data_IF_237263405772
#
_entry.id   IF_237263405772
#
_cell.length_a   1.000
_cell.length_b   1.000
_cell.length_c   1.000
_cell.angle_alpha   90.00
_cell.angle_beta   90.00
_cell.angle_gamma   90.00
#
_symmetry.space_group_name_H-M   'P 1'
#
loop_
_entity.id
_entity.type
_entity.pdbx_description
1 polymer ?
#
# COMPACT_ATOMS: atom_id res chain seq x y z
N UNK A 1 35.35 20.00 44.12
CA UNK A 1 34.39 20.37 43.15
C UNK A 1 35.09 19.92 42.15
N UNK A 2 35.07 19.05 41.58
CA UNK A 2 35.03 18.79 40.31
C UNK A 2 34.51 18.97 39.02
N UNK A 3 35.00 19.77 38.04
CA UNK A 3 34.34 20.39 36.78
C UNK A 3 34.73 19.03 35.93
N UNK A 4 33.67 17.97 36.13
CA UNK A 4 33.81 17.33 34.52
C UNK A 4 32.85 18.15 33.63
N UNK A 5 34.47 18.26 32.91
CA UNK A 5 34.05 18.70 31.16
C UNK A 5 33.09 17.56 30.76
N UNK A 6 32.11 17.47 30.34
CA UNK A 6 31.09 16.65 29.07
C UNK A 6 32.31 16.73 27.84
N UNK A 7 33.21 16.00 27.51
CA UNK A 7 33.33 16.10 26.09
C UNK A 7 31.94 15.70 25.39
N UNK A 8 31.75 16.74 24.27
CA UNK A 8 31.17 16.55 23.51
C UNK A 8 31.66 15.54 22.71
N UNK A 9 31.15 14.04 22.64
CA UNK A 9 31.49 13.41 21.79
C UNK A 9 30.80 13.13 20.58
N UNK A 10 31.76 14.09 19.10
CA UNK A 10 31.15 14.39 17.99
C UNK A 10 30.37 13.22 17.80
N UNK A 11 29.25 13.62 17.16
CA UNK A 11 28.55 12.59 16.39
C UNK A 11 29.32 12.20 15.82
N UNK A 12 28.98 10.17 15.65
CA UNK A 12 29.75 9.06 15.01
C UNK A 12 29.12 9.46 13.37
N UNK A 13 29.76 10.41 12.63
CA UNK A 13 29.18 11.00 11.05
C UNK A 13 29.89 10.26 10.43
N UNK A 14 31.28 8.50 10.58
CA UNK A 14 32.45 8.84 9.82
C UNK A 14 32.86 7.41 9.58
N UNK A 15 31.98 6.33 10.57
CA UNK A 15 33.08 5.18 10.54
C UNK A 15 32.33 4.16 9.49
N UNK A 16 32.84 4.09 8.45
CA UNK A 16 32.10 3.46 7.83
C UNK A 16 32.52 1.74 7.60
N UNK A 17 33.15 1.39 8.90
CA UNK A 17 33.28 0.37 9.15
C UNK A 17 32.63 -0.42 10.14
N UNK A 18 31.60 0.69 11.02
CA UNK A 18 30.23 0.62 11.52
C UNK A 18 28.89 0.26 10.76
N UNK A 19 28.88 1.12 9.43
CA UNK A 19 28.46 1.08 8.67
C UNK A 19 27.95 0.15 7.92
N UNK A 20 29.80 -0.64 7.27
CA UNK A 20 29.67 -1.47 6.69
C UNK A 20 29.18 -3.35 7.67
N UNK A 21 29.84 -3.12 8.64
CA UNK A 21 30.01 -3.88 9.83
C UNK A 21 28.19 -4.04 10.14
N UNK A 22 27.55 -3.28 10.17
CA UNK A 22 25.87 -3.02 10.33
C UNK A 22 25.67 -3.49 9.28
N UNK A 23 25.88 -3.13 7.86
CA UNK A 23 24.96 -3.52 6.51
C UNK A 23 25.28 -5.43 6.79
N UNK A 24 26.53 -5.80 6.65
CA UNK A 24 26.83 -7.07 7.15
C UNK A 24 26.23 -7.79 7.82
N UNK A 25 25.79 -7.64 9.04
CA UNK A 25 25.09 -7.38 9.81
C UNK A 25 23.15 -8.02 9.37
N UNK A 26 23.13 -7.04 8.85
CA UNK A 26 21.84 -6.96 8.22
C UNK A 26 21.29 -7.54 7.42
N UNK A 27 22.27 -7.96 6.24
CA UNK A 27 22.58 -8.97 5.66
C UNK A 27 22.50 -10.58 5.63
N UNK A 28 23.47 -10.52 6.84
CA UNK A 28 23.17 -11.84 7.29
C UNK A 28 21.70 -12.22 8.32
N UNK A 29 21.25 -11.11 8.55
CA UNK A 29 20.11 -11.28 9.61
C UNK A 29 18.87 -11.11 8.82
N UNK A 30 18.89 -11.15 6.92
CA UNK A 30 18.04 -10.67 6.35
C UNK A 30 18.25 -12.13 5.23
N UNK A 31 19.75 -13.38 5.60
CA UNK A 31 19.72 -14.58 4.93
C UNK A 31 19.12 -15.48 5.71
N UNK A 32 19.32 -15.06 6.93
CA UNK A 32 18.13 -16.02 7.94
C UNK A 32 17.01 -16.56 7.44
N UNK A 33 16.75 -15.60 6.81
CA UNK A 33 14.40 -15.97 6.42
C UNK A 33 14.91 -16.64 4.88
N UNK A 34 15.04 -16.76 4.37
CA UNK A 34 15.43 -17.37 3.00
C UNK A 34 15.66 -18.89 3.49
N UNK A 35 16.90 -18.95 4.74
CA UNK A 35 17.54 -20.23 4.52
C UNK A 35 16.60 -21.08 5.68
N UNK A 36 15.89 -20.22 6.62
CA UNK A 36 15.69 -21.18 7.62
C UNK A 36 13.82 -21.57 7.22
N UNK A 37 13.14 -20.64 6.50
CA UNK A 37 11.82 -20.97 6.18
C UNK A 37 11.05 -20.91 4.95
N UNK A 38 10.32 -22.11 5.20
CA UNK A 38 9.37 -22.14 3.77
C UNK A 38 9.31 -20.81 2.84
N UNK A 39 8.74 -20.57 1.24
CA UNK A 39 8.42 -19.67 1.14
C UNK A 39 7.88 -18.51 1.32
N UNK A 40 6.87 -18.92 2.18
CA UNK A 40 5.77 -17.80 2.45
C UNK A 40 6.37 -16.68 3.71
N UNK A 41 7.25 -16.95 4.48
CA UNK A 41 7.65 -16.16 5.58
C UNK A 41 9.00 -15.57 5.22
N UNK A 42 9.70 -15.45 4.28
CA UNK A 42 10.48 -15.00 3.68
C UNK A 42 10.30 -13.47 3.21
N UNK A 43 8.73 -13.43 2.84
CA UNK A 43 8.13 -11.86 2.87
C UNK A 43 7.72 -10.90 3.56
N UNK A 44 7.73 -11.44 4.70
CA UNK A 44 6.79 -11.18 6.25
C UNK A 44 8.45 -10.84 6.55
N UNK A 45 9.26 -11.60 6.67
CA UNK A 45 11.17 -11.35 7.12
C UNK A 45 11.13 -10.16 6.43
N UNK A 46 11.15 -9.94 5.16
CA UNK A 46 11.68 -8.40 4.74
C UNK A 46 10.70 -7.89 5.11
N UNK A 47 9.84 -7.59 4.76
CA UNK A 47 8.47 -6.73 5.65
C UNK A 47 8.91 -5.65 6.95
N UNK A 48 8.86 -6.90 7.66
CA UNK A 48 9.82 -6.55 9.09
C UNK A 48 10.81 -6.08 9.03
N UNK A 49 11.74 -6.65 8.37
CA UNK A 49 13.16 -6.39 8.64
C UNK A 49 13.05 -5.12 8.03
N UNK A 50 13.19 -4.75 7.17
CA UNK A 50 12.52 -3.21 6.47
C UNK A 50 11.85 -1.83 7.31
N UNK A 51 11.00 -2.81 7.99
CA UNK A 51 10.64 -1.52 8.82
C UNK A 51 11.32 -1.18 9.95
N UNK A 52 12.25 -2.33 10.48
CA UNK A 52 13.45 -2.41 11.88
C UNK A 52 14.33 -1.63 11.19
N UNK A 53 15.05 -1.35 10.04
CA UNK A 53 15.52 -0.70 9.11
C UNK A 53 15.41 0.59 9.68
N UNK A 54 14.44 1.04 9.05
CA UNK A 54 14.08 2.22 9.30
C UNK A 54 13.64 2.69 10.61
N UNK A 55 13.22 1.85 11.49
CA UNK A 55 13.48 2.53 13.16
C UNK A 55 14.52 2.48 13.23
N UNK A 56 15.57 1.68 13.38
CA UNK A 56 16.97 1.97 13.59
C UNK A 56 17.81 3.04 13.31
N UNK A 57 17.28 3.27 11.59
CA UNK A 57 17.65 4.80 11.04
C UNK A 57 17.06 6.11 12.33
N UNK A 58 16.51 6.07 13.28
CA UNK A 58 16.17 7.00 14.34
C UNK A 58 17.08 7.01 15.54
N UNK A 59 17.78 5.40 15.62
CA UNK A 59 18.81 5.64 16.71
C UNK A 59 20.32 5.97 15.80
N UNK A 60 20.24 5.14 15.22
CA UNK A 60 21.55 5.57 14.43
C UNK A 60 21.41 6.17 12.59
N UNK A 61 21.81 7.75 13.06
CA UNK A 61 21.10 8.28 11.78
C UNK A 61 22.41 8.28 10.67
N UNK A 62 22.35 6.53 9.63
CA UNK A 62 22.85 6.65 8.79
C UNK A 62 22.29 6.63 7.74
N UNK A 63 22.50 7.60 6.01
CA UNK A 63 21.94 6.91 5.41
C UNK A 63 21.57 6.00 4.41
N UNK A 64 22.64 5.16 4.57
CA UNK A 64 22.62 3.81 4.00
C UNK A 64 21.21 2.82 4.63
N UNK A 65 20.53 3.31 5.42
CA UNK A 65 19.89 2.30 6.11
C UNK A 65 18.49 2.67 5.78
N UNK A 66 18.27 4.00 5.25
CA UNK A 66 16.84 4.33 5.17
C UNK A 66 16.97 3.96 3.80
N UNK A 67 17.90 3.52 2.56
CA UNK A 67 17.79 3.38 1.14
C UNK A 67 17.97 1.77 1.68
N UNK A 68 18.41 0.98 2.68
CA UNK A 68 18.33 -0.62 2.40
C UNK A 68 16.75 -0.83 2.35
N UNK A 69 16.26 0.21 3.76
CA UNK A 69 15.23 -0.41 4.76
C UNK A 69 13.83 0.17 3.71
N UNK A 70 13.93 0.71 2.66
CA UNK A 70 12.88 1.29 1.89
C UNK A 70 13.20 -0.05 0.73
N UNK A 71 14.26 0.05 0.38
CA UNK A 71 14.42 -0.91 -0.77
C UNK A 71 13.80 -2.55 -0.59
N UNK A 72 14.35 -2.91 0.78
CA UNK A 72 13.75 -3.96 1.07
C UNK A 72 12.08 -4.10 1.19
N UNK A 73 11.54 -2.71 1.90
CA UNK A 73 9.79 -2.98 1.86
C UNK A 73 9.38 -2.69 0.43
N UNK A 74 10.34 -2.53 -0.73
CA UNK A 74 9.68 -1.94 -2.16
C UNK A 74 9.63 -3.41 -2.87
N UNK A 75 10.39 -4.26 -2.20
CA UNK A 75 11.15 -5.78 -2.77
C UNK A 75 9.97 -6.56 -2.09
N UNK A 76 9.78 -6.28 -0.87
CA UNK A 76 8.13 -7.59 -0.90
C UNK A 76 6.93 -6.66 -1.17
N UNK A 77 7.01 -5.32 -1.14
CA UNK A 77 5.75 -5.07 -2.08
C UNK A 77 5.82 -5.71 -3.63
N UNK A 78 6.93 -5.73 -4.22
CA UNK A 78 6.94 -6.35 -5.73
C UNK A 78 6.50 -7.62 -6.13
N UNK A 79 7.27 -8.83 -4.80
CA UNK A 79 6.80 -9.80 -4.71
C UNK A 79 5.15 -9.98 -4.22
N UNK A 80 4.68 -9.40 -3.59
CA UNK A 80 3.34 -9.69 -3.37
C UNK A 80 2.43 -9.22 -4.32
N UNK A 81 2.79 -8.02 -4.87
CA UNK A 81 1.96 -7.53 -6.01
C UNK A 81 2.05 -7.99 -7.77
N UNK A 82 3.49 -8.23 -7.71
CA UNK A 82 3.71 -8.67 -9.16
C UNK A 82 3.44 -10.36 -9.54
N UNK A 83 3.75 -11.38 -8.32
CA UNK A 83 4.20 -12.09 -8.11
C UNK A 83 2.83 -13.40 -7.88
N UNK A 84 2.00 -13.64 -8.80
CA UNK A 84 0.95 -14.66 -8.90
C UNK A 84 0.83 -15.82 -8.34
N UNK A 85 2.08 -16.25 -8.39
CA UNK A 85 2.61 -17.39 -7.88
C UNK A 85 2.36 -17.34 -5.56
N UNK A 86 2.57 -16.40 -5.72
CA UNK A 86 1.98 -16.19 -4.53
C UNK A 86 0.83 -16.71 -4.05
N UNK A 87 -0.32 -16.36 -4.91
CA UNK A 87 -1.98 -16.81 -4.31
C UNK A 87 -1.74 -18.28 -4.35
N UNK A 88 -1.16 -18.99 -5.01
CA UNK A 88 -0.61 -20.72 -5.00
C UNK A 88 -0.32 -21.26 -3.71
N UNK A 89 0.75 -20.66 -2.78
CA UNK A 89 1.64 -21.28 -2.13
C UNK A 89 0.59 -22.37 -0.60
N UNK A 90 -0.24 -21.52 -0.66
CA UNK A 90 -1.09 -22.83 0.57
C UNK A 90 -2.30 -23.06 -0.14
N UNK A 91 -2.71 -23.93 0.33
CA UNK A 91 -3.85 -24.68 0.30
C UNK A 91 -5.24 -23.78 1.07
N UNK A 92 -6.36 -23.35 0.60
CA UNK A 92 -7.10 -22.46 1.09
C UNK A 92 -7.43 -23.11 2.71
N UNK A 93 -7.31 -21.99 3.75
CA UNK A 93 -7.71 -22.96 4.76
C UNK A 93 -9.43 -22.30 5.00
N UNK A 94 -10.00 -23.51 5.99
CA UNK A 94 -11.54 -23.24 6.05
C UNK A 94 -12.17 -21.89 7.06
N UNK A 95 -11.24 -21.39 7.59
CA UNK A 95 -11.07 -19.75 8.59
C UNK A 95 -11.50 -19.07 7.16
N UNK A 96 -12.42 -18.51 6.69
CA UNK A 96 -12.96 -17.21 6.18
C UNK A 96 -12.04 -16.05 6.15
N UNK A 97 -11.83 -16.17 6.82
CA UNK A 97 -11.08 -14.26 7.66
C UNK A 97 -9.86 -14.46 7.83
N UNK A 98 -9.18 -15.35 8.79
CA UNK A 98 -8.31 -15.56 9.32
C UNK A 98 -7.09 -16.55 8.83
N UNK A 99 -6.78 -16.25 6.78
CA UNK A 99 -6.55 -16.85 6.19
C UNK A 99 -4.78 -16.17 5.78
N UNK A 100 -3.86 -16.87 5.48
CA UNK A 100 -2.64 -16.82 5.20
C UNK A 100 -2.81 -15.32 4.56
N UNK A 101 -3.30 -14.85 3.60
CA UNK A 101 -3.42 -13.32 2.78
C UNK A 101 -3.50 -12.07 3.66
N UNK A 102 -4.48 -12.67 4.74
CA UNK A 102 -4.20 -11.02 5.17
C UNK A 102 -3.50 -11.25 6.48
N UNK A 103 -2.36 -11.69 6.69
CA UNK A 103 -1.41 -12.04 7.57
C UNK A 103 -0.20 -11.16 6.59
N UNK A 104 0.58 -12.47 5.52
CA UNK A 104 0.92 -11.73 4.26
C UNK A 104 1.26 -9.99 4.04
N UNK A 105 -0.42 -9.45 3.16
CA UNK A 105 -0.74 -8.20 2.49
C UNK A 105 -0.73 -8.14 4.08
N UNK A 106 -1.74 -7.96 4.64
CA UNK A 106 -1.73 -6.85 5.93
C UNK A 106 -0.59 -6.37 6.60
N UNK A 107 -0.09 -7.19 7.26
CA UNK A 107 1.21 -7.01 7.60
C UNK A 107 2.77 -6.22 7.15
N UNK A 108 2.84 -6.67 5.76
CA UNK A 108 3.65 -5.96 5.01
C UNK A 108 3.01 -4.58 4.56
N UNK A 109 1.62 -4.42 4.60
CA UNK A 109 0.94 -2.70 4.36
C UNK A 109 1.52 -2.40 5.28
N UNK A 110 1.14 -2.98 6.79
CA UNK A 110 1.29 -1.93 7.90
C UNK A 110 2.80 -1.34 7.86
N UNK A 111 3.69 -2.59 7.87
CA UNK A 111 5.27 -2.07 7.46
C UNK A 111 5.39 -0.93 6.29
N UNK A 112 4.87 -1.01 5.67
CA UNK A 112 5.03 -0.04 4.16
C UNK A 112 4.46 1.49 5.12
N UNK A 113 3.42 1.05 5.54
CA UNK A 113 2.51 2.37 6.15
C UNK A 113 3.46 3.24 7.53
N UNK A 114 4.09 1.94 8.42
CA UNK A 114 4.58 2.41 9.87
C UNK A 114 5.91 2.74 9.18
N UNK A 115 6.46 2.45 7.90
CA UNK A 115 7.91 2.67 7.69
C UNK A 115 7.61 4.24 6.59
N UNK A 116 6.62 4.72 6.42
CA UNK A 116 6.02 5.88 5.51
C UNK A 116 6.48 6.83 6.81
N UNK A 117 5.64 6.70 8.13
CA UNK A 117 5.28 7.70 9.12
C UNK A 117 7.03 7.61 9.85
N UNK A 118 7.65 6.71 9.55
CA UNK A 118 9.37 6.58 10.34
C UNK A 118 9.78 7.74 9.95
N UNK A 119 9.87 7.30 8.51
CA UNK A 119 11.16 8.27 7.60
C UNK A 119 10.51 9.91 7.33
N UNK A 120 9.00 10.13 7.80
CA UNK A 120 8.78 11.27 7.49
C UNK A 120 8.70 12.65 8.64
N UNK A 121 9.49 11.95 10.04
CA UNK A 121 9.86 12.28 10.43
C UNK A 121 10.92 13.24 11.53
N UNK A 122 12.41 13.20 10.24
CA UNK A 122 13.28 13.23 10.53
C UNK A 122 14.14 13.69 9.47
N UNK A 123 13.50 14.26 8.34
CA UNK A 123 14.53 14.59 7.20
C UNK A 123 14.17 15.81 6.44
N UNK A 124 15.19 16.69 6.16
CA UNK A 124 14.91 17.92 4.81
C UNK A 124 15.93 17.51 3.67
N UNK A 125 16.15 16.18 3.35
CA UNK A 125 16.70 16.24 2.43
C UNK A 125 15.70 15.66 1.10
N UNK A 126 15.99 15.82 -0.28
CA UNK A 126 14.78 15.16 -1.16
C UNK A 126 14.31 14.00 -1.40
N UNK A 127 15.33 12.91 -1.06
CA UNK A 127 15.36 11.61 -0.77
C UNK A 127 14.38 11.46 0.49
N UNK A 128 14.22 12.26 1.39
CA UNK A 128 13.31 12.22 2.11
C UNK A 128 11.83 12.51 1.92
N UNK A 129 11.73 13.61 1.27
CA UNK A 129 10.03 13.66 0.70
C UNK A 129 9.79 12.77 -0.20
N UNK A 130 10.28 12.03 -1.01
CA UNK A 130 9.85 10.63 -1.96
C UNK A 130 9.67 9.58 -1.46
N UNK A 131 10.53 8.94 -0.79
CA UNK A 131 10.58 8.02 0.14
C UNK A 131 9.35 7.71 0.90
N UNK A 132 8.81 8.68 1.78
CA UNK A 132 7.73 8.48 2.46
C UNK A 132 6.42 8.25 1.63
N UNK A 133 6.40 9.15 0.66
CA UNK A 133 4.97 9.11 -0.44
C UNK A 133 5.00 8.00 -1.02
N UNK A 134 6.06 7.71 -1.46
CA UNK A 134 6.26 6.11 -2.22
C UNK A 134 5.79 5.02 -1.37
N UNK A 135 6.38 5.13 -0.22
CA UNK A 135 5.79 4.24 0.90
C UNK A 135 4.13 4.12 0.84
N UNK A 136 3.91 5.29 1.25
CA UNK A 136 2.72 5.11 1.69
C UNK A 136 1.74 5.13 0.20
N UNK A 137 1.83 5.22 -0.73
CA UNK A 137 1.67 4.60 -1.89
C UNK A 137 1.26 3.02 -1.87
N UNK A 138 2.41 2.63 -2.01
CA UNK A 138 2.92 1.03 -1.70
C UNK A 138 1.74 0.50 -1.02
N UNK A 139 1.41 0.99 0.28
CA UNK A 139 0.66 0.58 1.49
C UNK A 139 -0.33 0.65 1.04
N UNK A 140 -0.94 1.91 0.54
CA UNK A 140 -2.39 1.86 0.01
C UNK A 140 -2.75 1.33 -0.82
N UNK A 141 -2.10 0.89 -2.45
CA UNK A 141 -2.26 -0.20 -3.21
C UNK A 141 -1.89 -1.37 -2.56
N UNK A 142 -1.27 -2.29 -1.74
CA UNK A 142 -1.49 -3.43 -0.90
C UNK A 142 -2.84 -3.67 -0.05
N UNK A 143 -2.72 -2.53 0.43
CA UNK A 143 -4.28 -2.22 1.16
C UNK A 143 -5.24 -2.55 0.27
N UNK A 144 -5.47 -2.11 -1.05
CA UNK A 144 -6.43 -2.60 -1.79
C UNK A 144 -6.46 -3.92 -2.76
N UNK A 145 -5.18 -4.19 -2.93
CA UNK A 145 -4.79 -5.50 -3.64
C UNK A 145 -5.68 -6.67 -2.37
N UNK A 146 -5.25 -6.29 -1.11
CA UNK A 146 -5.83 -7.28 -0.09
C UNK A 146 -7.54 -7.31 0.46
N UNK A 147 -8.16 -6.05 0.12
CA UNK A 147 -9.31 -6.39 -0.01
C UNK A 147 -9.87 -6.94 -1.26
N UNK A 148 -9.24 -7.02 -2.49
CA UNK A 148 -10.17 -7.35 -3.21
C UNK A 148 -9.48 -9.13 -3.30
N UNK A 149 -8.73 -9.70 -2.50
CA UNK A 149 -8.11 -10.93 -2.48
C UNK A 149 -8.93 -11.50 -1.10
N UNK A 150 -9.52 -10.56 -0.43
CA UNK A 150 -10.16 -11.00 1.06
C UNK A 150 -12.18 -11.27 0.35
N UNK A 151 -12.38 -10.91 -0.55
CA UNK A 151 -13.45 -10.97 -1.31
C UNK A 151 -13.46 -11.87 -2.46
N UNK A 152 -12.36 -12.09 -2.80
CA UNK A 152 -12.01 -13.05 -3.67
C UNK A 152 -12.56 -14.63 -2.96
N UNK A 153 -11.21 -14.89 -1.61
CA UNK A 153 -11.72 -15.46 -1.03
C UNK A 153 -13.26 -15.87 -0.54
N UNK A 154 -13.61 -15.10 0.17
CA UNK A 154 -14.98 -15.42 0.55
C UNK A 154 -16.03 -16.03 0.13
N UNK A 155 -16.05 -15.22 -0.91
CA UNK A 155 -17.13 -15.75 -1.94
C UNK A 155 -16.56 -16.99 -2.93
N UNK A 156 -15.30 -17.59 -3.12
CA UNK A 156 -14.95 -18.99 -3.56
C UNK A 156 -15.16 -20.25 -3.08
N UNK A 157 -16.07 -21.16 -3.43
CA UNK A 157 -16.44 -22.40 -3.04
C UNK A 157 -15.32 -23.52 -3.10
N UNK A 158 -14.18 -23.85 -3.99
CA UNK A 158 -13.08 -24.42 -3.85
C UNK A 158 -12.17 -24.38 -2.87
N UNK A 159 -11.35 -25.23 -3.49
CA UNK A 159 -9.67 -25.04 -2.92
C UNK A 159 -8.91 -24.41 -3.39
N UNK A 160 -9.25 -23.60 -4.91
CA UNK A 160 -8.41 -22.72 -5.56
C UNK A 160 -9.42 -21.52 -5.93
N UNK A 161 -8.80 -20.08 -6.09
CA UNK A 161 -9.55 -18.74 -6.48
C UNK A 161 -9.97 -19.06 -7.86
N UNK A 162 -11.52 -19.27 -7.48
CA UNK A 162 -12.30 -19.12 -8.82
C UNK A 162 -12.86 -17.80 -9.27
N UNK A 163 -12.53 -16.93 -10.04
CA UNK A 163 -12.49 -15.73 -10.78
C UNK A 163 -13.93 -16.30 -11.97
N UNK A 164 -15.18 -16.50 -11.04
CA UNK A 164 -16.62 -16.91 -11.66
C UNK A 164 -16.98 -15.55 -12.44
N UNK A 165 -16.69 -15.17 -13.23
CA UNK A 165 -17.79 -13.73 -13.95
C UNK A 165 -19.44 -13.75 -13.88
N UNK A 166 -19.62 -15.16 -13.55
CA UNK A 166 -20.87 -15.09 -14.04
C UNK A 166 -21.31 -16.20 -12.80
N UNK A 167 -22.90 -15.32 -11.93
CA UNK A 167 -23.83 -16.60 -11.21
C UNK A 167 -23.74 -15.91 -9.69
N UNK A 168 -22.71 -14.75 -9.47
CA UNK A 168 -22.76 -14.10 -7.86
C UNK A 168 -23.13 -12.93 -8.01
N UNK A 169 -24.51 -12.04 -7.67
CA UNK A 169 -24.76 -11.13 -7.83
C UNK A 169 -23.79 -10.33 -6.40
N UNK A 170 -24.54 -11.18 -5.11
CA UNK A 170 -23.49 -11.09 -4.14
C UNK A 170 -22.31 -10.31 -4.44
N UNK A 171 -21.62 -11.06 -4.87
CA UNK A 171 -19.84 -11.10 -4.95
C UNK A 171 -19.71 -9.94 -5.58
N UNK A 172 -20.32 -9.24 -6.69
CA UNK A 172 -19.93 -8.54 -7.42
C UNK A 172 -20.89 -6.95 -6.63
N UNK A 173 -21.71 -6.86 -6.07
CA UNK A 173 -22.22 -6.24 -5.09
C UNK A 173 -21.24 -6.15 -4.26
N UNK A 174 -20.63 -6.93 -3.46
CA UNK A 174 -19.45 -6.61 -2.29
C UNK A 174 -18.38 -6.14 -2.86
N UNK A 175 -17.81 -5.77 -4.30
CA UNK A 175 -16.89 -5.58 -4.33
C UNK A 175 -17.21 -3.77 -4.74
N UNK A 176 -18.08 -3.66 -5.36
CA UNK A 176 -18.75 -2.50 -5.48
C UNK A 176 -18.79 -1.72 -4.20
N UNK A 177 -19.04 -2.23 -2.75
CA UNK A 177 -19.40 -1.62 -1.79
C UNK A 177 -18.37 -1.54 -1.05
N UNK A 178 -17.36 -2.25 -1.28
CA UNK A 178 -15.99 -2.38 -0.53
C UNK A 178 -14.83 -1.18 -1.40
N UNK A 179 -15.51 -1.75 -2.75
CA UNK A 179 -14.04 -0.19 -2.93
C UNK A 179 -15.15 1.09 -2.63
N UNK A 180 -16.22 1.21 -2.67
CA UNK A 180 -16.85 2.61 -2.35
C UNK A 180 -16.44 3.06 -0.89
N UNK A 181 -16.51 1.90 -0.16
CA UNK A 181 -16.18 2.12 0.93
C UNK A 181 -14.52 2.47 1.42
N UNK A 182 -13.63 1.78 0.13
CA UNK A 182 -12.13 2.46 0.08
C UNK A 182 -11.95 3.74 -0.39
N UNK A 183 -12.44 4.00 -1.77
CA UNK A 183 -12.77 5.40 -1.91
C UNK A 183 -12.87 6.49 -1.12
N UNK A 184 -13.91 6.23 0.08
CA UNK A 184 -14.11 7.20 1.02
C UNK A 184 -13.71 7.22 1.97
N UNK A 185 -12.58 6.21 2.38
CA UNK A 185 -11.76 6.09 3.56
C UNK A 185 -10.67 7.01 2.86
N UNK A 186 -10.05 7.10 1.72
CA UNK A 186 -9.30 7.91 1.19
C UNK A 186 -9.18 8.97 0.57
N UNK A 187 -10.60 9.80 0.90
CA UNK A 187 -11.02 10.53 0.80
C UNK A 187 -11.05 11.45 1.95
N UNK A 188 -11.87 10.65 3.45
CA UNK A 188 -11.48 11.01 4.72
C UNK A 188 -10.12 11.51 5.11
N UNK A 189 -8.97 10.20 4.46
CA UNK A 189 -7.48 10.66 4.99
C UNK A 189 -6.66 11.17 4.26
N UNK A 190 -7.38 11.78 3.24
CA UNK A 190 -6.73 12.91 2.33
C UNK A 190 -7.37 14.34 2.98
N UNK A 191 -8.46 14.28 3.49
CA UNK A 191 -9.14 15.88 3.82
C UNK A 191 -8.16 16.03 5.31
N UNK A 192 -8.12 14.81 6.32
CA UNK A 192 -7.31 14.86 7.37
C UNK A 192 -5.82 15.16 7.45
N UNK A 193 -5.47 14.62 6.61
CA UNK A 193 -3.98 14.44 6.28
C UNK A 193 -3.46 15.84 5.31
N UNK A 194 -4.63 16.32 4.63
CA UNK A 194 -4.26 17.38 3.73
C UNK A 194 -3.64 17.27 2.26
N UNK A 195 -3.43 15.99 2.00
CA UNK A 195 -2.91 15.70 0.83
C UNK A 195 -3.82 15.69 -0.04
N UNK A 196 -3.99 16.70 -1.44
CA UNK A 196 -4.34 16.65 -2.80
C UNK A 196 -4.42 15.06 -3.27
N UNK A 197 -3.43 14.93 -3.53
CA UNK A 197 -3.01 13.58 -4.16
C UNK A 197 -3.84 12.62 -3.78
N UNK A 198 -4.33 12.37 -2.58
CA UNK A 198 -4.68 11.30 -1.78
C UNK A 198 -6.26 11.21 -1.96
N UNK A 199 -6.72 12.75 -2.16
CA UNK A 199 -8.24 13.24 -2.74
C UNK A 199 -8.53 12.84 -3.74
N UNK A 200 -7.77 12.50 -4.94
CA UNK A 200 -7.65 12.64 -6.65
C UNK A 200 -7.83 11.53 -6.41
N UNK A 201 -6.88 10.53 -6.25
CA UNK A 201 -7.11 9.05 -5.82
C UNK A 201 -8.53 8.42 -5.67
N UNK A 202 -8.83 9.13 -3.94
CA UNK A 202 -9.90 8.79 -3.82
C UNK A 202 -11.25 8.69 -4.32
N UNK A 203 -11.33 10.23 -5.07
CA UNK A 203 -12.35 10.35 -6.06
C UNK A 203 -12.00 9.41 -7.77
N UNK A 204 -11.22 9.18 -8.40
CA UNK A 204 -10.89 8.58 -9.56
C UNK A 204 -11.25 7.56 -8.73
N UNK A 205 -11.30 6.72 -8.26
CA UNK A 205 -11.30 5.52 -7.10
C UNK A 205 -13.07 5.58 -7.22
N UNK A 206 -13.71 6.10 -6.76
CA UNK A 206 -15.14 6.53 -6.14
C UNK A 206 -15.84 6.57 -7.93
N UNK A 207 -15.25 7.29 -9.29
CA UNK A 207 -15.72 7.39 -10.22
C UNK A 207 -15.54 5.80 -11.11
N UNK A 208 -14.50 5.20 -10.47
CA UNK A 208 -14.64 3.54 -11.63
C UNK A 208 -15.66 2.55 -11.15
N UNK A 209 -15.73 2.70 -9.19
CA UNK A 209 -16.74 2.23 -8.93
C UNK A 209 -18.28 2.36 -8.96
N UNK A 210 -18.49 3.85 -9.51
CA UNK A 210 -20.02 4.31 -9.95
C UNK A 210 -20.02 3.55 -11.11
N UNK A 211 -19.05 3.80 -12.80
CA UNK A 211 -18.77 3.47 -13.49
C UNK A 211 -19.29 1.94 -13.93
N UNK A 212 -18.42 1.06 -13.17
CA UNK A 212 -18.35 -0.48 -12.55
C UNK A 212 -19.94 -0.49 -12.41
N UNK A 213 -20.36 -0.17 -11.37
CA UNK A 213 -22.21 -0.46 -10.99
C UNK A 213 -23.07 0.30 -11.96
N UNK A 214 -22.95 1.18 -12.59
CA UNK A 214 -23.78 1.37 -13.98
C UNK A 214 -23.66 -0.07 -15.23
N UNK A 215 -22.34 -0.17 -15.16
CA UNK A 215 -22.05 -1.26 -16.54
C UNK A 215 -22.34 -2.31 -15.98
N UNK A 216 -21.86 -2.55 -15.04
CA UNK A 216 -22.48 -4.33 -14.50
C UNK A 216 -23.47 -4.33 -13.83
N UNK A 217 -23.68 -3.95 -12.74
CA UNK A 217 -25.00 -4.06 -11.31
C UNK A 217 -26.32 -3.31 -12.60
N UNK A 218 -26.25 -2.71 -13.17
CA UNK A 218 -27.36 -2.03 -14.43
C UNK A 218 -27.80 -2.84 -15.22
N UNK A 219 -26.60 -3.31 -16.40
CA UNK A 219 -26.80 -4.02 -17.37
C UNK A 219 -27.81 -5.26 -17.46
N UNK A 220 -28.32 -5.71 -15.93
CA UNK A 220 -29.05 -6.78 -15.43
C UNK A 220 -30.19 -6.57 -15.49
N UNK A 221 -30.62 -5.38 -15.58
CA UNK A 221 -31.65 -4.54 -15.27
C UNK A 221 -32.60 -4.01 -16.52
N UNK A 222 -33.20 -4.22 -17.25
CA UNK A 222 -33.69 -3.94 -18.34
C UNK A 222 -33.76 -2.72 -18.85
N UNK A 223 -34.81 -2.29 -19.48
CA UNK A 223 -34.87 -0.59 -20.36
C UNK A 223 -34.28 0.52 -19.40
N UNK A 224 -34.42 0.18 -18.15
CA UNK A 224 -34.04 1.49 -17.09
C UNK A 224 -32.88 1.62 -17.41
N UNK A 225 -31.90 0.60 -18.03
CA UNK A 225 -30.35 0.48 -18.22
C UNK A 225 -29.95 1.92 -18.96
N UNK A 226 -31.27 2.19 -20.06
CA UNK A 226 -30.52 3.22 -21.24
C UNK A 226 -30.29 4.79 -20.34
N UNK A 227 -31.50 5.09 -19.41
CA UNK A 227 -31.20 6.21 -18.43
C UNK A 227 -30.47 6.05 -17.67
N UNK A 228 -29.89 5.20 -16.84
CA UNK A 228 -28.51 4.84 -16.30
C UNK A 228 -27.46 4.83 -17.13
N UNK A 229 -27.50 4.45 -18.05
CA UNK A 229 -26.13 4.72 -19.08
C UNK A 229 -25.53 5.98 -18.82
N UNK A 230 -26.71 7.19 -19.53
CA UNK A 230 -26.88 8.38 -19.61
C UNK A 230 -26.55 9.19 -18.45
N UNK A 231 -26.74 9.05 -16.96
CA UNK A 231 -26.37 9.48 -16.12
C UNK A 231 -25.03 8.90 -15.38
N UNK A 232 -24.48 7.75 -15.83
CA UNK A 232 -23.42 7.44 -15.73
C UNK A 232 -22.27 7.97 -16.10
N UNK A 233 -22.96 7.89 -17.96
CA UNK A 233 -21.74 9.39 -18.79
C UNK A 233 -21.73 10.35 -18.13
N UNK A 234 -23.01 10.90 -17.58
CA UNK A 234 -22.75 12.35 -17.07
C UNK A 234 -21.98 12.81 -15.70
N UNK A 235 -22.06 11.60 -15.00
CA UNK A 235 -21.31 11.59 -13.80
C UNK A 235 -20.06 11.77 -14.23
N UNK A 236 -19.39 11.05 -15.10
CA UNK A 236 -18.24 10.61 -15.80
C UNK A 236 -17.58 11.90 -16.38
N UNK A 237 -18.50 12.83 -17.16
CA UNK A 237 -18.16 14.00 -17.45
C UNK A 237 -18.04 15.41 -16.63
N UNK A 238 -18.87 15.23 -15.81
CA UNK A 238 -19.20 15.99 -14.69
C UNK A 238 -17.84 16.14 -13.68
N UNK A 239 -17.07 14.95 -13.78
CA UNK A 239 -16.14 14.68 -12.65
C UNK A 239 -14.69 14.70 -13.72
N UNK A 240 -14.88 14.53 -15.18
CA UNK A 240 -14.01 14.90 -15.89
C UNK A 240 -13.49 15.97 -15.92
N UNK A 241 -14.77 16.61 -16.20
CA UNK A 241 -14.46 18.48 -16.49
C UNK A 241 -14.06 19.09 -14.92
N UNK A 242 -14.47 18.46 -13.60
CA UNK A 242 -13.62 19.34 -12.20
C UNK A 242 -12.42 19.08 -12.72
N UNK A 243 -12.43 17.69 -12.96
CA UNK A 243 -10.46 16.82 -12.88
C UNK A 243 -10.06 18.72 -14.18
N UNK A 244 -10.26 18.18 -14.98
CA UNK A 244 -10.15 19.70 -16.05
C UNK A 244 -9.69 20.69 -16.18
N UNK A 245 -10.82 21.53 -14.99
CA UNK A 245 -10.94 22.41 -14.89
C UNK A 245 -9.75 23.11 -13.47
N UNK A 246 -9.58 21.97 -12.83
CA UNK A 246 -8.17 22.26 -11.74
C UNK A 246 -6.86 21.84 -12.12
N UNK A 247 -6.52 20.51 -13.12
CA UNK A 247 -5.45 20.44 -13.93
C UNK A 247 -4.81 21.77 -14.71
N UNK A 248 -5.79 22.28 -15.61
CA UNK A 248 -5.60 22.56 -16.68
C UNK A 248 -5.91 23.80 -16.62
N UNK A 249 -6.30 24.98 -15.83
CA UNK A 249 -6.39 26.49 -15.94
C UNK A 249 -5.22 26.45 -15.32
N UNK A 250 -3.90 27.51 -16.05
CA UNK A 250 -2.81 27.87 -15.96
C UNK A 250 -3.49 29.36 -14.77
N UNK A 251 -3.46 29.34 -13.49
CA UNK A 251 -3.04 30.36 -12.77
C UNK A 251 -2.97 31.66 -13.94
N UNK A 252 -3.85 32.31 -14.55
CA UNK A 252 -4.14 33.77 -15.28
C UNK A 252 -4.14 34.61 -14.28
N UNK A 253 -2.70 35.04 -13.71
CA UNK A 253 -2.44 36.26 -12.96
C UNK A 253 -2.46 37.09 -14.20
N UNK A 254 -4.01 37.95 -13.64
CA UNK A 254 -4.34 38.54 -14.08
C UNK A 254 -4.02 40.16 -12.62
#
# INVERSE_FOLDING_TARGET
WWLIRKEAVAPASGDARLAWQGGVALLFVSLIFPVQFEREWITLGWAVEGLALLLLFRVVPHAGLRIVGAALLTVAFVRLALNPAVLEYHPRTQVRLWNWYLYAYGITSLCLLAGARAVQQFTETLVARVVPRLLYTLGAILTFLLLNIQIADYFSAGPTLTFSFTGNFARDMTYSIAWALFAFALLLVGMKAKVQVVRYAGVALLLVTLLKLFVFDLANLGPLYRIGAFIGVAVVLIVASFVYQRFLRPEQRG
#
